data_IF_803947717377
#
_entry.id   IF_803947717377
#
_cell.length_a   1.000
_cell.length_b   1.000
_cell.length_c   1.000
_cell.angle_alpha   90.00
_cell.angle_beta   90.00
_cell.angle_gamma   90.00
#
_symmetry.space_group_name_H-M   'P 1'
#
loop_
_entity.id
_entity.type
_entity.pdbx_description
1 polymer ?
#
# COMPACT_ATOMS: atom_id res chain seq x y z
N UNK A 1 -25.74 -15.44 -12.44
CA UNK A 1 -25.47 -14.98 -10.99
C UNK A 1 -24.41 -14.02 -11.12
N UNK A 2 -24.20 -13.12 -10.37
CA UNK A 2 -23.08 -12.14 -10.02
C UNK A 2 -21.87 -13.22 -9.29
N UNK A 3 -20.29 -13.19 -9.62
CA UNK A 3 -19.94 -13.56 -8.74
C UNK A 3 -19.61 -12.92 -7.41
N UNK A 4 -19.92 -13.86 -6.17
CA UNK A 4 -20.19 -12.96 -5.11
C UNK A 4 -18.43 -12.69 -4.84
N UNK A 5 -18.83 -11.51 -4.99
CA UNK A 5 -17.04 -11.17 -4.46
C UNK A 5 -17.14 -11.15 -2.79
N UNK A 6 -15.97 -12.14 -2.47
CA UNK A 6 -15.54 -12.75 -1.31
C UNK A 6 -15.03 -10.92 -0.37
N UNK A 7 -16.62 -10.90 0.51
CA UNK A 7 -16.03 -9.66 1.01
C UNK A 7 -14.79 -9.82 2.20
N UNK A 8 -14.17 -8.56 1.54
CA UNK A 8 -12.96 -8.43 2.28
C UNK A 8 -12.77 -8.93 3.74
N UNK A 9 -11.75 -9.55 4.76
CA UNK A 9 -11.57 -9.31 5.89
C UNK A 9 -11.39 -8.00 6.07
N UNK A 10 -11.33 -7.60 8.08
CA UNK A 10 -10.77 -6.56 8.39
C UNK A 10 -9.66 -6.03 8.08
N UNK A 11 -8.72 -7.05 7.77
CA UNK A 11 -7.25 -6.73 7.83
C UNK A 11 -6.81 -6.47 6.36
N UNK A 12 -7.37 -7.01 5.19
CA UNK A 12 -7.39 -6.89 4.00
C UNK A 12 -8.00 -5.51 3.54
N UNK A 13 -8.89 -4.95 4.25
CA UNK A 13 -9.74 -3.69 3.86
C UNK A 13 -8.57 -2.67 4.38
N UNK A 14 -8.08 -2.71 5.61
CA UNK A 14 -6.88 -1.70 5.83
C UNK A 14 -5.72 -1.43 4.98
N UNK A 15 -5.56 -2.74 4.54
CA UNK A 15 -4.06 -2.66 3.28
C UNK A 15 -5.04 -1.64 2.00
N UNK A 16 -5.85 -1.94 1.82
CA UNK A 16 -6.77 -1.28 0.57
C UNK A 16 -6.93 0.29 1.15
N UNK A 17 -7.28 0.38 2.21
CA UNK A 17 -7.65 1.67 2.56
C UNK A 17 -5.97 2.37 2.76
N UNK A 18 -4.72 1.70 3.12
CA UNK A 18 -3.41 2.52 2.94
C UNK A 18 -2.77 2.52 1.75
N UNK A 19 -3.23 2.06 0.59
CA UNK A 19 -2.94 1.59 -0.77
C UNK A 19 -2.41 3.32 -1.16
N UNK A 20 -3.97 4.22 -1.08
CA UNK A 20 -3.44 5.60 -1.70
C UNK A 20 -2.59 6.34 -1.16
N UNK A 21 -2.47 6.39 0.05
CA UNK A 21 -0.91 7.29 1.24
C UNK A 21 0.27 6.22 0.57
N UNK A 22 0.43 4.89 0.42
CA UNK A 22 1.98 4.60 -0.37
C UNK A 22 1.85 4.85 -1.43
N UNK A 23 0.68 5.01 -2.75
CA UNK A 23 1.17 4.79 -4.18
C UNK A 23 1.37 6.58 -4.36
N UNK A 24 1.18 7.42 -3.55
CA UNK A 24 1.17 8.86 -3.47
C UNK A 24 2.60 8.95 -2.90
N UNK A 25 3.19 8.56 -1.97
CA UNK A 25 4.45 8.65 -0.96
C UNK A 25 5.48 8.10 -1.71
N UNK A 26 5.16 6.57 -2.65
CA UNK A 26 6.14 6.17 -3.42
C UNK A 26 6.16 6.62 -4.95
N UNK A 27 5.71 7.42 -5.48
CA UNK A 27 5.46 8.08 -6.55
C UNK A 27 5.05 6.64 -7.40
N UNK A 28 4.96 5.52 -7.36
CA UNK A 28 3.92 4.28 -8.20
C UNK A 28 2.68 4.34 -8.91
N UNK A 29 2.96 5.49 -9.97
CA UNK A 29 1.17 5.27 -10.83
C UNK A 29 1.12 4.01 -11.29
N UNK A 30 2.26 3.14 -11.73
CA UNK A 30 2.24 1.76 -12.43
C UNK A 30 1.70 1.08 -11.57
N UNK A 31 1.95 0.59 -10.73
CA UNK A 31 1.34 -0.72 -10.15
C UNK A 31 0.22 -0.40 -9.19
N UNK A 32 -0.70 -1.43 -9.01
CA UNK A 32 -2.13 -2.13 -7.90
C UNK A 32 -1.46 -2.58 -7.18
N UNK A 33 -2.60 -2.54 -5.95
CA UNK A 33 -2.31 -2.83 -4.84
C UNK A 33 -1.72 -5.10 -4.78
N UNK A 34 -2.50 -5.25 -5.92
CA UNK A 34 -2.93 -6.84 -6.44
C UNK A 34 -1.43 -7.02 -6.83
N UNK A 35 -0.93 -6.06 -7.82
CA UNK A 35 0.70 -6.79 -8.42
C UNK A 35 1.64 -6.34 -6.85
N UNK A 36 1.55 -5.89 -5.94
CA UNK A 36 2.30 -5.67 -4.91
C UNK A 36 2.35 -6.91 -4.21
N UNK A 37 0.93 -7.24 -3.70
CA UNK A 37 0.29 -8.27 -3.42
C UNK A 37 1.07 -9.55 -3.81
N UNK A 38 1.07 -9.77 -5.41
CA UNK A 38 1.65 -10.69 -6.01
C UNK A 38 3.17 -10.62 -6.21
N UNK A 39 3.70 -9.88 -5.70
CA UNK A 39 5.23 -9.54 -5.89
C UNK A 39 5.49 -10.45 -4.76
N UNK A 40 5.18 -9.44 -3.51
CA UNK A 40 5.86 -9.37 -1.94
C UNK A 40 5.26 -10.95 -1.65
N UNK A 41 3.72 -10.86 -1.59
CA UNK A 41 3.18 -11.99 -0.30
C UNK A 41 3.32 -13.28 -1.84
N UNK A 42 3.17 -13.24 -2.76
CA UNK A 42 3.25 -14.60 -4.18
C UNK A 42 1.82 -14.86 -3.99
N UNK A 43 0.68 -14.35 -3.79
CA UNK A 43 -0.54 -14.41 -4.32
C UNK A 43 -1.09 -13.42 -5.16
N UNK A 44 -2.52 -13.89 -5.53
CA UNK A 44 -2.91 -13.70 -6.81
C UNK A 44 -3.93 -12.35 -6.80
N UNK A 45 -4.16 -12.30 -5.56
CA UNK A 45 -5.05 -10.95 -5.41
C UNK A 45 -5.13 -10.59 -3.66
N UNK A 46 -5.27 -9.36 -3.47
CA UNK A 46 -5.29 -8.85 -1.64
C UNK A 46 -6.36 -9.82 -1.07
N UNK A 47 -7.69 -10.41 -1.42
CA UNK A 47 -8.75 -11.17 -1.22
C UNK A 47 -8.05 -12.54 -0.87
N UNK A 48 -6.93 -12.93 -1.41
CA UNK A 48 -6.29 -14.36 -1.25
C UNK A 48 -5.09 -14.31 0.12
N UNK A 49 -5.12 -13.45 0.50
CA UNK A 49 -4.04 -12.97 1.76
C UNK A 49 -4.58 -13.55 2.79
N UNK A 50 -3.76 -14.23 3.32
CA UNK A 50 -4.40 -14.13 4.96
C UNK A 50 -4.47 -12.89 6.06
N UNK A 51 -4.73 -12.64 7.01
CA UNK A 51 -5.16 -12.02 7.96
C UNK A 51 -3.96 -11.31 9.05
N UNK A 52 -2.82 -12.56 9.13
CA UNK A 52 -1.67 -11.93 9.63
C UNK A 52 -0.87 -11.81 8.18
N UNK A 53 -0.91 -12.20 7.24
CA UNK A 53 0.43 -11.39 6.07
C UNK A 53 -0.58 -9.85 6.07
N UNK A 54 -1.67 -9.74 5.64
CA UNK A 54 -2.38 -8.41 5.71
C UNK A 54 -2.07 -7.64 6.56
N UNK A 55 -1.98 -7.97 7.64
CA UNK A 55 -1.46 -6.84 8.92
C UNK A 55 -0.11 -6.72 8.76
N UNK A 56 1.01 -7.69 8.55
CA UNK A 56 2.53 -7.79 7.78
C UNK A 56 3.01 -6.60 7.15
N UNK A 57 2.04 -6.82 5.88
CA UNK A 57 1.89 -6.18 4.46
C UNK A 57 1.40 -4.66 4.63
N UNK A 58 0.49 -4.32 6.15
CA UNK A 58 -0.23 -2.76 6.71
C UNK A 58 0.55 -2.33 7.25
N UNK A 59 1.48 -2.95 7.99
CA UNK A 59 2.80 -2.75 8.78
C UNK A 59 3.92 -1.89 7.88
N UNK A 60 4.47 -2.92 6.72
CA UNK A 60 5.26 -2.33 5.98
C UNK A 60 5.12 -1.44 5.41
N UNK A 61 4.00 -1.61 4.71
CA UNK A 61 3.35 0.10 3.65
C UNK A 61 3.52 1.25 4.39
N UNK A 62 2.73 1.18 5.88
CA UNK A 62 2.76 2.38 7.02
C UNK A 62 4.15 2.96 7.08
N UNK A 63 5.19 1.85 7.39
CA UNK A 63 6.50 2.21 7.75
C UNK A 63 7.37 2.24 6.57
N UNK A 64 6.66 2.27 5.51
CA UNK A 64 7.18 2.59 3.96
C UNK A 64 6.94 4.19 3.74
N UNK A 65 5.62 4.03 3.54
CA UNK A 65 5.33 5.73 3.65
C UNK A 65 5.73 6.62 4.82
N UNK A 66 6.20 6.51 5.96
CA UNK A 66 6.81 7.10 6.71
C UNK A 66 8.53 7.30 6.24
N UNK A 67 9.15 6.82 5.82
CA UNK A 67 10.10 6.65 5.51
C UNK A 67 10.38 7.34 4.27
N UNK A 68 9.76 7.07 2.84
CA UNK A 68 9.07 7.93 2.20
C UNK A 68 9.21 9.51 1.93
N UNK A 69 8.17 9.87 2.92
CA UNK A 69 8.03 11.14 3.51
C UNK A 69 9.25 11.82 4.24
N UNK A 70 9.65 10.97 4.98
CA UNK A 70 10.96 11.37 5.93
C UNK A 70 12.33 11.92 4.72
N UNK A 71 12.30 11.19 3.85
CA UNK A 71 13.49 11.24 2.54
C UNK A 71 12.68 11.76 1.60
N UNK A 72 11.77 12.45 1.38
CA UNK A 72 11.37 13.79 0.83
C UNK A 72 12.71 14.99 1.02
N UNK A 73 13.10 15.50 0.51
CA UNK A 73 13.98 16.61 0.76
C UNK A 73 12.69 17.75 0.98
N UNK A 74 12.86 18.06 2.36
CA UNK A 74 12.43 19.30 2.67
C UNK A 74 12.86 20.33 1.20
N UNK A 75 11.88 20.80 0.67
CA UNK A 75 12.01 21.54 -0.72
C UNK A 75 12.85 22.92 -0.20
N UNK A 76 14.47 23.37 -0.52
CA UNK A 76 14.94 24.42 -0.35
C UNK A 76 13.84 25.41 -0.57
N UNK A 77 13.40 26.10 0.43
CA UNK A 77 12.72 26.98 0.03
C UNK A 77 13.83 27.83 0.13
N UNK A 78 14.10 28.85 -1.75
CA UNK A 78 14.72 29.17 -2.04
C UNK A 78 14.21 30.44 -1.53
N UNK A 79 14.37 30.94 -0.34
CA UNK A 79 14.68 32.19 0.01
C UNK A 79 15.69 32.77 -0.44
N UNK A 80 15.98 33.95 -1.39
CA UNK A 80 16.30 34.94 -1.76
C UNK A 80 15.67 35.48 -2.48
N UNK A 81 15.72 36.80 -1.47
CA UNK A 81 16.32 38.03 -1.37
C UNK A 81 16.47 38.93 -2.32
#
# INVERSE_FOLDING_TARGET
MPPADPALTDAQRAVLAAWPAFEAAAAVTWCSVDRLVRTLCHRDSLADLPDDDAAELLALMQRATDRLHALRPASPQRGSA
#
